data_IF_999899260156
#
_entry.id   IF_999899260156
#
_cell.length_a   1.000
_cell.length_b   1.000
_cell.length_c   1.000
_cell.angle_alpha   90.00
_cell.angle_beta   90.00
_cell.angle_gamma   90.00
#
_symmetry.space_group_name_H-M   'P 1'
#
loop_
_entity.id
_entity.type
_entity.pdbx_description
1 polymer ?
#
# COMPACT_ATOMS: atom_id res chain seq x y z
N UNK A 1 33.88 10.69 -4.71
CA UNK A 1 32.15 11.87 -4.95
C UNK A 1 32.08 12.53 -3.55
N UNK A 2 32.35 13.94 -3.14
CA UNK A 2 32.51 14.31 -1.62
C UNK A 2 31.08 14.35 -1.37
N UNK A 3 30.73 13.79 -0.08
CA UNK A 3 29.27 13.48 0.59
C UNK A 3 29.06 15.12 0.34
N UNK A 4 27.40 15.23 -0.42
CA UNK A 4 26.98 16.45 0.04
C UNK A 4 26.17 16.90 1.67
N UNK A 5 26.94 17.79 1.58
CA UNK A 5 26.54 18.49 2.63
C UNK A 5 25.02 18.70 3.39
N UNK A 6 24.30 18.27 4.37
CA UNK A 6 23.29 17.61 5.20
C UNK A 6 22.47 18.39 4.72
N UNK A 7 22.86 19.98 4.52
CA UNK A 7 21.77 20.98 4.24
C UNK A 7 21.27 21.09 3.25
N UNK A 8 22.54 20.75 2.18
CA UNK A 8 21.94 20.62 0.79
C UNK A 8 20.96 19.95 0.47
N UNK A 9 21.05 18.24 0.87
CA UNK A 9 20.57 17.08 0.96
C UNK A 9 19.29 17.21 1.46
N UNK A 10 18.96 18.04 2.60
CA UNK A 10 17.90 18.28 3.38
C UNK A 10 16.88 18.88 2.34
N UNK A 11 17.47 20.44 1.69
CA UNK A 11 16.83 21.25 0.91
C UNK A 11 16.58 20.09 -0.31
N UNK A 12 17.31 19.05 -1.02
CA UNK A 12 17.15 18.47 -2.15
C UNK A 12 16.01 17.82 -1.60
N UNK A 13 16.27 16.97 -0.74
CA UNK A 13 14.55 16.21 0.16
C UNK A 13 13.20 17.23 -0.18
N UNK A 14 13.53 18.37 0.83
CA UNK A 14 12.25 18.97 0.32
C UNK A 14 11.72 19.26 -0.95
N UNK A 15 12.74 19.63 -1.99
CA UNK A 15 12.07 19.92 -3.42
C UNK A 15 11.72 18.71 -4.22
N UNK A 16 11.73 17.44 -3.69
CA UNK A 16 11.30 16.11 -4.60
C UNK A 16 9.53 16.05 -4.32
N UNK A 17 9.41 16.47 -4.52
CA UNK A 17 7.67 16.66 -4.58
C UNK A 17 6.62 15.19 -4.59
N UNK A 18 7.51 14.26 -6.30
CA UNK A 18 7.28 12.88 -6.17
C UNK A 18 7.58 12.20 -4.92
N UNK A 19 8.67 12.40 -4.15
CA UNK A 19 9.04 11.70 -3.06
C UNK A 19 7.98 12.13 -2.07
N UNK A 20 7.31 12.98 -2.03
CA UNK A 20 6.18 13.52 -0.49
C UNK A 20 4.87 12.46 -1.13
N UNK A 21 4.82 12.52 -2.10
CA UNK A 21 3.30 11.83 -2.31
C UNK A 21 3.20 10.56 -2.74
N UNK A 22 4.91 9.94 -2.73
CA UNK A 22 4.76 8.29 -2.66
C UNK A 22 4.62 7.92 -1.12
N UNK A 23 5.49 8.67 -0.25
CA UNK A 23 5.30 8.30 1.20
C UNK A 23 3.80 8.56 1.90
N UNK A 24 2.96 9.67 1.75
CA UNK A 24 1.96 10.08 2.17
C UNK A 24 1.37 8.52 0.87
N UNK A 25 1.19 8.42 -0.41
CA UNK A 25 0.81 7.03 -0.63
C UNK A 25 0.55 5.91 0.02
N UNK A 26 2.22 5.27 0.63
CA UNK A 26 2.69 4.76 1.13
C UNK A 26 1.79 4.36 2.32
N UNK A 27 2.16 5.47 2.86
CA UNK A 27 1.15 5.28 4.52
C UNK A 27 0.16 5.03 4.44
N UNK A 28 -0.47 5.68 3.47
CA UNK A 28 -1.91 5.22 3.14
C UNK A 28 -2.22 3.86 3.53
N UNK A 29 -1.55 3.21 2.10
CA UNK A 29 -1.48 1.54 1.66
C UNK A 29 -1.49 0.55 2.73
N UNK A 30 -0.39 1.10 3.70
CA UNK A 30 0.47 0.51 4.47
C UNK A 30 -0.21 0.57 6.14
N UNK A 31 -1.18 1.57 6.25
CA UNK A 31 -2.25 1.63 7.56
C UNK A 31 -2.97 0.70 6.97
N UNK A 32 -4.11 0.55 5.92
CA UNK A 32 -4.74 -0.40 5.61
C UNK A 32 -4.52 -1.63 5.65
N UNK A 33 -3.05 -2.09 5.04
CA UNK A 33 -3.30 -3.20 4.75
C UNK A 33 -2.51 -3.80 6.19
N UNK A 34 -1.64 -3.65 7.06
CA UNK A 34 -1.30 -3.35 8.19
C UNK A 34 -2.76 -3.71 9.12
N UNK A 35 -3.96 -2.64 9.13
CA UNK A 35 -5.36 -2.90 10.14
C UNK A 35 -5.85 -4.36 9.09
N UNK A 36 -5.88 -4.34 8.05
CA UNK A 36 -6.65 -5.59 7.82
C UNK A 36 -6.32 -6.44 8.07
N UNK A 37 -4.82 -6.70 8.39
CA UNK A 37 -3.89 -8.19 8.59
C UNK A 37 -4.35 -7.89 10.36
N UNK A 38 -4.08 -6.99 10.78
CA UNK A 38 -4.35 -7.27 12.54
C UNK A 38 -6.02 -7.21 12.65
N UNK A 39 -6.65 -7.04 11.93
CA UNK A 39 -8.23 -7.32 12.53
C UNK A 39 -8.24 -8.90 11.99
N UNK A 40 -7.71 -9.49 10.80
CA UNK A 40 -7.73 -10.76 10.73
C UNK A 40 -8.58 -11.89 11.50
N UNK A 41 -7.36 -11.88 12.43
CA UNK A 41 -7.63 -12.97 13.53
C UNK A 41 -8.54 -12.83 14.78
N UNK A 42 -8.95 -11.65 14.57
CA UNK A 42 -10.29 -11.28 15.42
C UNK A 42 -11.39 -11.66 14.78
N UNK A 43 -11.47 -11.21 13.58
CA UNK A 43 -12.47 -11.87 12.29
C UNK A 43 -12.80 -13.19 12.21
N UNK A 44 -11.52 -14.72 12.34
CA UNK A 44 -11.42 -15.75 12.34
C UNK A 44 -12.09 -16.14 13.73
N UNK A 45 -11.49 -15.52 14.78
CA UNK A 45 -12.00 -16.09 16.25
C UNK A 45 -13.32 -15.63 16.38
N UNK A 46 -14.42 -14.57 16.15
CA UNK A 46 -15.43 -13.94 16.48
C UNK A 46 -16.64 -14.11 15.38
N UNK A 47 -15.96 -14.63 14.41
CA UNK A 47 -17.44 -14.71 12.99
C UNK A 47 -17.03 -16.09 12.65
N UNK A 48 -16.00 -16.76 12.29
CA UNK A 48 -16.40 -17.80 12.15
C UNK A 48 -16.27 -19.14 13.10
N UNK A 49 -15.72 -18.57 14.31
CA UNK A 49 -15.67 -19.82 15.17
C UNK A 49 -14.04 -20.57 15.16
N UNK A 50 -13.43 -20.60 14.00
CA UNK A 50 -12.67 -21.63 14.13
C UNK A 50 -11.31 -21.02 13.47
N UNK A 51 -10.64 -21.27 14.86
CA UNK A 51 -9.22 -20.51 14.61
C UNK A 51 -8.39 -21.53 13.67
N UNK A 52 -8.61 -22.59 12.92
CA UNK A 52 -7.51 -23.35 12.14
C UNK A 52 -8.50 -22.73 10.47
N UNK A 53 -9.07 -22.11 10.41
CA UNK A 53 -9.43 -20.77 9.10
C UNK A 53 -8.08 -19.42 9.06
N UNK A 54 -7.95 -19.50 9.98
CA UNK A 54 -6.63 -18.40 10.30
C UNK A 54 -5.35 -18.49 9.16
N UNK A 55 -5.09 -19.70 9.38
CA UNK A 55 -3.98 -20.25 8.45
C UNK A 55 -4.30 -20.20 6.97
N UNK A 56 -5.39 -20.85 6.94
CA UNK A 56 -5.82 -20.74 5.18
C UNK A 56 -6.15 -19.08 4.89
N UNK A 57 -6.72 -18.39 5.24
CA UNK A 57 -7.06 -17.08 4.89
C UNK A 57 -5.55 -15.99 4.91
N UNK A 58 -4.62 -16.61 5.80
CA UNK A 58 -3.39 -16.01 5.72
C UNK A 58 -2.69 -16.83 4.45
N UNK A 59 -2.84 -18.14 4.41
CA UNK A 59 -2.24 -18.56 3.27
C UNK A 59 -2.45 -18.20 1.70
N UNK A 60 -3.88 -17.91 1.93
CA UNK A 60 -4.60 -17.26 0.56
C UNK A 60 -3.90 -15.93 0.25
N UNK A 61 -4.48 -15.12 1.66
CA UNK A 61 -3.53 -13.81 0.99
C UNK A 61 -2.44 -13.64 0.29
N UNK A 62 -1.22 -14.51 0.98
CA UNK A 62 0.13 -14.65 0.74
C UNK A 62 0.77 -14.67 -0.44
N UNK A 63 0.44 -16.07 -0.62
CA UNK A 63 0.30 -16.82 -1.54
C UNK A 63 0.17 -16.39 -3.21
N UNK A 64 -1.67 -16.00 -3.07
CA UNK A 64 -2.27 -16.13 -4.12
C UNK A 64 -2.05 -14.11 -4.48
N UNK A 65 -1.78 -13.30 -3.42
CA UNK A 65 -1.54 -12.13 -3.38
C UNK A 65 -0.07 -12.03 -4.15
N UNK A 66 1.07 -12.35 -4.16
CA UNK A 66 2.40 -12.49 -4.81
C UNK A 66 2.06 -13.21 -5.59
N UNK A 67 2.25 -14.65 -5.60
CA UNK A 67 2.44 -15.31 -7.07
C UNK A 67 1.41 -14.93 -8.21
N UNK A 68 0.11 -14.56 -7.77
CA UNK A 68 -0.57 -13.89 -8.90
C UNK A 68 -0.49 -12.13 -9.36
N UNK A 69 0.32 -11.72 -8.54
CA UNK A 69 0.29 -10.29 -8.93
C UNK A 69 1.92 -10.42 -9.38
N UNK A 70 2.69 -11.03 -8.96
CA UNK A 70 3.93 -11.00 -10.57
C UNK A 70 3.68 -11.37 -11.79
N UNK A 71 3.26 -11.71 -12.26
CA UNK A 71 3.06 -11.93 -13.99
C UNK A 71 1.77 -10.65 -14.30
N UNK A 72 1.42 -10.18 -13.82
CA UNK A 72 -0.09 -9.02 -14.01
C UNK A 72 0.84 -7.62 -13.99
N UNK A 73 1.40 -7.74 -13.16
CA UNK A 73 2.34 -6.44 -13.09
C UNK A 73 3.45 -5.59 -13.99
N UNK A 74 4.19 -6.40 -14.72
CA UNK A 74 4.79 -5.71 -16.19
C UNK A 74 3.59 -5.37 -17.45
N UNK A 75 2.93 -6.44 -17.33
CA UNK A 75 1.86 -6.14 -18.50
C UNK A 75 1.09 -4.57 -18.43
N UNK A 76 0.28 -4.94 -16.74
CA UNK A 76 -0.30 -3.27 -16.82
C UNK A 76 0.24 -2.50 -16.82
N UNK A 77 2.11 -2.84 -16.26
CA UNK A 77 2.96 -1.17 -15.89
C UNK A 77 3.13 -1.24 -17.22
N UNK A 78 3.43 -2.01 -18.71
CA UNK A 78 3.42 -1.27 -19.80
C UNK A 78 2.28 -0.72 -20.48
N UNK A 79 0.71 -1.34 -20.57
CA UNK A 79 -0.01 -1.02 -20.86
C UNK A 79 -0.60 0.81 -20.10
N UNK A 80 -0.86 0.84 -19.27
CA UNK A 80 -1.42 1.93 -18.29
C UNK A 80 -0.54 2.58 -17.69
N UNK A 81 1.22 2.28 -17.57
CA UNK A 81 1.93 2.89 -16.88
C UNK A 81 2.06 2.72 -15.53
N UNK A 82 3.31 2.64 -14.59
CA UNK A 82 3.17 3.06 -12.78
C UNK A 82 2.39 3.46 -11.86
N UNK A 83 1.93 5.01 -12.53
CA UNK A 83 1.13 5.41 -11.32
C UNK A 83 -0.17 4.91 -11.40
N UNK A 84 -1.06 4.59 -12.50
CA UNK A 84 -2.13 3.81 -13.36
C UNK A 84 -2.19 2.51 -12.06
N UNK A 85 -1.31 1.62 -12.64
CA UNK A 85 -1.20 0.23 -12.35
C UNK A 85 -1.64 0.53 -10.77
N UNK A 86 -0.52 1.26 -9.97
CA UNK A 86 -0.76 1.59 -8.57
C UNK A 86 -2.09 1.99 -8.16
N UNK A 87 -2.76 3.01 -8.45
CA UNK A 87 -4.13 3.61 -8.27
C UNK A 87 -5.18 2.07 -8.26
N UNK A 88 -5.18 1.34 -9.62
CA UNK A 88 -5.81 0.52 -9.91
C UNK A 88 -5.93 -1.08 -8.98
N UNK A 89 -4.76 -1.15 -8.45
CA UNK A 89 -3.91 -2.25 -7.90
C UNK A 89 -4.66 -1.98 -6.58
N UNK A 90 -4.57 -0.76 -6.08
CA UNK A 90 -4.98 0.03 -4.36
C UNK A 90 -6.55 -0.34 -4.39
N UNK A 91 -7.09 0.54 -5.65
CA UNK A 91 -8.57 0.01 -5.85
C UNK A 91 -9.29 -0.86 -5.88
N UNK A 92 -8.64 -1.87 -7.03
CA UNK A 92 -9.00 -3.35 -6.34
C UNK A 92 -8.65 -4.65 -5.51
N UNK A 93 -7.50 -3.66 -4.61
CA UNK A 93 -7.08 -4.25 -3.49
C UNK A 93 -8.52 -3.86 -2.29
N UNK A 94 -9.05 -2.54 -2.00
CA UNK A 94 -10.02 -2.28 -1.44
C UNK A 94 -11.14 -2.50 -1.67
N UNK A 95 -11.83 -2.70 -2.84
CA UNK A 95 -12.85 -3.51 -3.47
C UNK A 95 -12.95 -4.61 -2.92
N UNK A 96 -11.23 -5.79 -3.10
CA UNK A 96 -11.93 -6.79 -2.82
C UNK A 96 -12.08 -6.82 -0.89
N UNK A 97 -11.46 -6.20 -0.27
CA UNK A 97 -11.66 -6.27 1.22
C UNK A 97 -12.96 -6.03 1.54
N UNK A 98 -13.29 -4.88 0.99
CA UNK A 98 -15.08 -4.58 1.21
C UNK A 98 -15.72 -5.59 0.76
N UNK A 99 -15.58 -6.40 -0.27
CA UNK A 99 -16.14 -7.95 -0.82
C UNK A 99 -16.46 -8.44 0.23
N UNK A 100 -15.17 -9.00 0.56
CA UNK A 100 -14.71 -10.01 1.34
C UNK A 100 -15.72 -9.75 3.07
N UNK A 101 -15.42 -8.66 3.77
CA UNK A 101 -16.32 -8.42 4.67
C UNK A 101 -17.77 -8.40 4.48
N UNK A 102 -18.34 -8.11 3.19
CA UNK A 102 -19.84 -8.06 3.02
C UNK A 102 -20.17 -9.62 3.04
N UNK A 103 -19.08 -10.22 2.10
CA UNK A 103 -19.76 -11.59 1.59
C UNK A 103 -19.95 -12.55 2.57
N UNK A 104 -18.72 -12.56 3.15
CA UNK A 104 -18.09 -13.57 4.51
C UNK A 104 -18.75 -13.99 5.58
N UNK A 105 -20.37 -13.04 5.83
CA UNK A 105 -21.44 -13.85 6.41
C UNK A 105 -22.36 -14.38 6.41
N UNK A 106 -22.13 -14.67 4.57
CA UNK A 106 -23.24 -15.85 3.60
C UNK A 106 -22.39 -17.33 3.49
N UNK A 107 -21.24 -16.83 3.26
CA UNK A 107 -20.37 -17.85 2.89
C UNK A 107 -18.85 -18.24 2.51
N UNK A 108 -18.60 -18.93 3.14
CA UNK A 108 -16.95 -18.72 3.41
C UNK A 108 -16.09 -19.08 1.94
N UNK A 109 -16.74 -19.83 1.35
CA UNK A 109 -15.98 -19.98 0.02
C UNK A 109 -15.82 -18.73 -0.99
N UNK A 110 -16.82 -18.05 -1.06
CA UNK A 110 -16.96 -16.75 -1.99
C UNK A 110 -16.45 -15.69 -0.99
N UNK A 111 -16.26 -15.60 0.64
CA UNK A 111 -15.27 -14.71 0.97
C UNK A 111 -13.68 -15.20 0.61
N UNK A 112 -13.22 -16.42 0.24
CA UNK A 112 -11.76 -17.09 0.19
C UNK A 112 -11.80 -16.32 -1.97
N UNK A 113 -12.66 -16.19 -2.16
CA UNK A 113 -12.41 -15.51 -3.63
C UNK A 113 -12.68 -14.25 -3.87
N UNK A 114 -13.24 -13.45 -2.73
CA UNK A 114 -13.17 -11.72 -2.94
C UNK A 114 -11.57 -11.77 -1.89
N UNK A 115 -11.12 -12.36 -1.28
CA UNK A 115 -10.07 -12.32 -0.19
C UNK A 115 -8.49 -12.84 -1.22
N UNK A 116 -8.95 -13.33 -2.35
CA UNK A 116 -7.81 -13.62 -3.61
C UNK A 116 -7.59 -12.69 -4.54
N UNK A 117 -8.98 -12.06 -4.90
CA UNK A 117 -8.66 -11.00 -5.53
C UNK A 117 -8.14 -9.48 -4.44
N UNK A 118 -8.74 -9.05 -3.88
CA UNK A 118 -8.17 -8.35 -2.86
C UNK A 118 -6.15 -8.39 -3.05
N UNK A 119 -6.03 -9.26 -2.74
CA UNK A 119 -4.69 -9.79 -2.23
C UNK A 119 -3.94 -9.80 -3.89
N UNK A 120 -4.13 -10.14 -4.78
CA UNK A 120 -3.94 -9.77 -6.14
C UNK A 120 -3.28 -8.16 -6.30
N UNK A 121 -4.76 -7.44 -5.94
CA UNK A 121 -4.62 -5.97 -5.54
C UNK A 121 -3.46 -4.97 -5.14
N UNK A 122 -3.61 -5.93 -3.85
CA UNK A 122 -2.63 -5.24 -2.80
C UNK A 122 -1.06 -5.51 -3.24
N UNK A 123 -0.63 -7.03 -3.90
CA UNK A 123 0.60 -7.20 -4.61
C UNK A 123 0.96 -6.85 -5.38
N UNK A 124 -0.11 -6.10 -6.42
CA UNK A 124 0.42 -5.63 -7.46
C UNK A 124 0.59 -3.55 -6.92
N UNK A 125 0.31 -3.47 -5.97
CA UNK A 125 0.38 -1.94 -5.53
C UNK A 125 1.36 -1.96 -4.52
N UNK A 126 2.40 -3.13 -3.64
CA UNK A 126 3.47 -3.24 -3.14
C UNK A 126 4.44 -3.33 -3.78
N UNK A 127 4.04 -4.32 -5.16
CA UNK A 127 5.37 -4.06 -6.45
C UNK A 127 5.35 -2.82 -6.75
N UNK A 128 4.34 -2.33 -7.30
CA UNK A 128 4.65 -0.89 -8.19
C UNK A 128 5.23 0.52 -7.14
N UNK A 129 5.22 0.18 -5.79
CA UNK A 129 5.53 0.94 -5.14
C UNK A 129 7.17 1.32 -4.84
N UNK A 130 7.47 -0.30 -4.88
CA UNK A 130 9.27 -0.27 -5.00
C UNK A 130 10.07 0.34 -6.30
N UNK A 131 9.16 0.39 -7.04
CA UNK A 131 9.18 0.55 -8.70
C UNK A 131 9.54 2.25 -8.63
N UNK A 132 8.21 2.84 -8.33
CA UNK A 132 8.44 4.06 -7.89
C UNK A 132 9.03 4.62 -6.77
N UNK A 133 9.56 3.94 -5.74
CA UNK A 133 10.52 4.23 -4.88
C UNK A 133 12.12 4.86 -5.72
N UNK A 134 12.56 3.76 -6.60
CA UNK A 134 13.41 4.23 -7.39
C UNK A 134 13.23 5.33 -8.17
N UNK A 135 12.48 5.18 -8.90
CA UNK A 135 12.12 6.69 -9.76
C UNK A 135 11.95 7.73 -9.49
N UNK A 136 11.71 8.20 -7.65
CA UNK A 136 12.31 9.14 -6.85
C UNK A 136 13.15 9.28 -6.60
N UNK A 137 14.29 8.33 -6.22
CA UNK A 137 16.07 9.04 -6.38
C UNK A 137 16.51 9.09 -7.63
N UNK A 138 15.92 8.88 -8.58
CA UNK A 138 16.08 8.91 -9.97
C UNK A 138 15.42 10.89 -10.38
N UNK A 139 15.03 11.16 -10.08
CA UNK A 139 14.14 12.73 -9.98
C UNK A 139 14.69 13.38 -8.97
N UNK A 140 15.33 12.63 -7.70
CA UNK A 140 16.07 13.90 -6.80
C UNK A 140 17.13 14.16 -7.45
N UNK A 141 18.13 13.37 -7.79
CA UNK A 141 19.30 13.61 -8.72
C UNK A 141 18.85 14.66 -9.81
N UNK A 142 18.04 14.36 -10.91
CA UNK A 142 18.12 15.17 -12.02
C UNK A 142 17.46 16.32 -11.29
N UNK A 143 16.85 16.68 -10.41
CA UNK A 143 16.91 18.60 -9.99
C UNK A 143 17.93 18.67 -8.70
N UNK A 144 18.75 18.38 -8.85
CA UNK A 144 20.28 18.48 -8.03
C UNK A 144 21.59 18.24 -8.46
N UNK A 145 21.70 17.17 -9.61
CA UNK A 145 22.52 16.80 -9.59
C UNK A 145 23.50 15.84 -8.86
N UNK A 146 23.11 15.55 -8.08
CA UNK A 146 23.34 14.41 -6.50
C UNK A 146 22.57 13.79 -6.34
N UNK A 147 23.10 12.32 -6.01
CA UNK A 147 22.47 11.03 -6.16
C UNK A 147 22.23 11.21 -4.15
N UNK A 148 21.04 11.18 -4.06
CA UNK A 148 21.17 11.14 -2.31
C UNK A 148 19.71 9.61 -1.89
N UNK A 149 20.32 8.62 -2.23
CA UNK A 149 19.62 7.68 -2.40
C UNK A 149 19.62 6.94 -0.59
N UNK A 150 20.37 7.16 0.06
CA UNK A 150 20.49 6.77 1.52
C UNK A 150 19.38 7.61 2.17
N UNK A 151 19.07 8.61 2.24
CA UNK A 151 18.27 9.84 2.82
C UNK A 151 16.58 9.53 2.48
N UNK A 152 16.76 9.45 0.85
CA UNK A 152 15.84 9.22 0.34
C UNK A 152 14.82 8.11 0.53
N UNK A 153 15.79 6.78 1.11
CA UNK A 153 15.37 5.71 1.40
C UNK A 153 15.45 5.24 2.82
N UNK A 154 16.23 6.22 3.77
CA UNK A 154 15.68 6.52 5.03
C UNK A 154 14.18 7.14 5.33
N UNK A 155 13.92 8.04 4.09
CA UNK A 155 12.45 9.16 4.75
C UNK A 155 11.25 7.69 4.35
N UNK A 156 11.66 7.05 3.31
CA UNK A 156 10.73 6.26 2.95
C UNK A 156 10.80 5.09 4.06
N UNK A 157 11.62 4.47 4.72
CA UNK A 157 11.83 3.31 4.93
C UNK A 157 10.97 3.81 6.60
N UNK A 158 11.61 4.94 6.80
CA UNK A 158 10.51 5.75 8.54
C UNK A 158 9.06 6.04 7.86
N UNK A 159 8.54 6.54 6.78
CA UNK A 159 7.31 6.65 6.61
C UNK A 159 6.27 5.26 6.83
N UNK A 160 7.04 4.54 5.98
CA UNK A 160 6.62 2.63 6.21
C UNK A 160 6.24 2.05 7.37
N UNK A 161 7.31 2.12 8.39
CA UNK A 161 7.60 1.98 9.74
C UNK A 161 6.62 2.44 10.32
N UNK A 162 6.03 4.09 10.70
CA UNK A 162 5.11 4.88 10.87
C UNK A 162 3.93 4.26 10.68
N UNK A 163 3.54 3.84 8.86
CA UNK A 163 2.36 3.59 8.51
C UNK A 163 1.99 2.12 9.26
N UNK A 164 3.36 1.04 9.52
CA UNK A 164 2.64 -0.17 9.79
C UNK A 164 2.40 -0.02 11.22
N UNK A 165 2.77 0.43 12.13
CA UNK A 165 2.95 0.88 13.50
C UNK A 165 1.27 1.29 13.86
N UNK A 166 1.10 2.48 13.44
CA UNK A 166 -0.29 3.19 13.14
C UNK A 166 -1.70 1.81 12.66
N UNK A 167 -1.36 1.24 11.29
CA UNK A 167 -1.99 0.06 10.89
C UNK A 167 -2.47 -0.89 11.94
N UNK A 168 -1.02 -1.59 12.24
CA UNK A 168 -1.48 -2.63 13.29
C UNK A 168 -1.96 -1.98 14.62
N UNK A 169 -1.72 -1.09 15.36
CA UNK A 169 -2.68 -0.67 16.70
C UNK A 169 -3.97 -0.15 16.44
N UNK A 170 -4.61 0.17 15.15
CA UNK A 170 -5.84 0.42 14.70
C UNK A 170 -7.10 -0.49 15.69
N UNK A 171 -6.56 -1.98 15.22
CA UNK A 171 -7.59 -2.85 16.22
C UNK A 171 -7.83 -2.72 17.79
N UNK A 172 -6.39 -2.80 17.75
CA UNK A 172 -6.31 -2.97 19.34
C UNK A 172 -6.94 -1.52 20.13
N UNK A 173 -6.65 -0.11 19.75
CA UNK A 173 -7.66 0.90 19.88
C UNK A 173 -8.95 0.72 20.12
N UNK A 174 -9.81 0.07 18.84
CA UNK A 174 -10.89 -0.20 18.49
C UNK A 174 -11.56 -1.26 19.66
N UNK A 175 -10.49 -1.97 19.93
CA UNK A 175 -10.62 -3.08 21.12
C UNK A 175 -11.16 -2.53 22.46
N UNK A 176 -9.87 -1.51 22.33
CA UNK A 176 -9.87 -0.81 24.57
C UNK A 176 -11.03 0.36 23.92
N UNK A 177 -11.58 0.70 23.02
CA UNK A 177 -12.61 1.99 23.27
C UNK A 177 -14.01 1.37 23.42
N UNK A 178 -13.81 0.41 22.47
CA UNK A 178 -15.29 -0.80 22.98
C UNK A 178 -15.72 -1.46 24.35
N UNK A 179 -14.83 -1.24 24.92
CA UNK A 179 -15.19 -1.55 26.33
C UNK A 179 -15.03 -3.23 26.44
N UNK A 180 -13.89 -4.08 25.96
CA UNK A 180 -13.88 -5.49 25.89
C UNK A 180 -13.14 -5.58 26.84
N UNK A 181 -14.25 -6.19 27.80
CA UNK A 181 -13.43 -7.03 28.89
C UNK A 181 -12.84 -8.60 28.61
N UNK A 182 -11.78 -8.81 28.81
CA UNK A 182 -11.56 -10.58 28.94
C UNK A 182 -11.56 -10.92 29.71
N UNK A 183 -12.82 -11.70 29.75
CA UNK A 183 -13.14 -13.10 31.15
C UNK A 183 -12.69 -13.77 30.48
N UNK A 184 -11.61 -14.21 31.56
CA UNK A 184 -11.05 -15.57 31.89
C UNK A 184 -12.41 -17.06 32.02
N UNK A 185 -12.13 -17.43 30.43
CA UNK A 185 -13.24 -18.59 30.86
C UNK A 185 -13.56 -18.94 29.60
N UNK A 186 -13.76 -19.62 28.50
CA UNK A 186 -14.10 -20.05 27.19
C UNK A 186 -15.46 -20.59 27.46
N UNK A 187 -16.08 -19.42 26.99
CA UNK A 187 -17.71 -19.35 26.84
C UNK A 187 -17.77 -17.62 26.58
N UNK A 188 -17.62 -17.16 25.32
CA UNK A 188 -17.89 -16.48 24.45
C UNK A 188 -19.16 -15.79 23.89
N UNK A 189 -19.90 -15.92 24.96
CA UNK A 189 -21.68 -15.01 24.47
C UNK A 189 -21.40 -14.19 25.03
N UNK A 190 -22.11 -13.05 23.90
CA UNK A 190 -23.18 -12.62 24.13
C UNK A 190 -22.81 -10.94 24.28
N UNK A 191 -22.47 -9.96 23.86
CA UNK A 191 -23.04 -8.55 23.43
C UNK A 191 -22.51 -7.52 24.60
N UNK A 192 -22.38 -6.42 23.76
CA UNK A 192 -22.84 -5.51 22.86
C UNK A 192 -21.94 -4.50 22.38
N UNK A 193 -21.79 -4.65 21.40
CA UNK A 193 -21.25 -3.75 20.41
C UNK A 193 -20.84 -4.42 18.73
N UNK A 194 -21.59 -4.06 17.83
CA UNK A 194 -22.09 -4.57 16.96
C UNK A 194 -20.54 -4.98 15.74
N UNK A 195 -20.02 -6.03 16.10
CA UNK A 195 -18.90 -5.88 14.83
C UNK A 195 -18.94 -5.95 13.63
N UNK A 196 -20.01 -5.54 13.27
CA UNK A 196 -20.29 -4.85 11.69
C UNK A 196 -19.96 -3.69 12.19
N UNK A 197 -20.58 -2.91 13.48
CA UNK A 197 -20.29 -1.41 13.31
C UNK A 197 -18.36 -1.09 13.58
N UNK A 198 -17.54 -1.65 13.81
CA UNK A 198 -16.80 -1.74 13.88
C UNK A 198 -15.67 -2.12 12.72
N UNK A 199 -16.28 -2.81 11.87
CA UNK A 199 -16.03 -3.15 10.30
C UNK A 199 -16.26 -2.33 9.76
N UNK A 200 -17.46 -1.55 9.39
CA UNK A 200 -18.09 -0.60 8.93
C UNK A 200 -17.11 0.59 9.35
N UNK A 201 -16.86 1.15 10.75
CA UNK A 201 -15.99 2.33 10.73
C UNK A 201 -14.55 2.50 10.30
N UNK A 202 -13.74 0.89 10.46
CA UNK A 202 -12.59 0.63 9.14
C UNK A 202 -13.21 1.04 7.83
N UNK A 203 -13.85 0.11 7.32
CA UNK A 203 -14.55 0.53 5.97
C UNK A 203 -15.12 2.30 5.57
N UNK A 204 -15.38 3.19 6.51
CA UNK A 204 -15.76 4.41 6.23
C UNK A 204 -14.46 5.02 6.31
N UNK A 205 -13.03 4.79 7.01
CA UNK A 205 -11.57 5.38 7.35
C UNK A 205 -11.10 4.94 5.88
N UNK A 206 -11.39 3.86 5.57
CA UNK A 206 -10.83 3.20 4.06
C UNK A 206 -11.16 3.83 2.81
N UNK A 207 -12.41 4.07 2.67
CA UNK A 207 -13.42 4.80 1.46
C UNK A 207 -12.62 6.11 1.73
N UNK A 208 -13.17 6.94 2.93
CA UNK A 208 -12.58 8.70 3.19
C UNK A 208 -11.14 8.51 2.38
N UNK A 209 -10.11 7.97 3.02
CA UNK A 209 -8.84 7.54 2.78
C UNK A 209 -8.24 7.49 1.55
N UNK A 210 -9.43 6.73 0.70
CA UNK A 210 -8.96 6.47 -0.79
C UNK A 210 -9.34 7.51 -1.67
N UNK A 211 -10.62 8.21 -1.62
CA UNK A 211 -11.35 9.64 -1.91
C UNK A 211 -10.51 10.51 -1.41
N UNK A 212 -9.66 10.80 -0.85
CA UNK A 212 -8.17 11.70 -0.31
C UNK A 212 -7.13 11.43 -2.01
N UNK A 213 -7.18 10.38 -1.50
CA UNK A 213 -5.96 9.26 -2.48
C UNK A 213 -6.20 9.76 -3.84
N UNK A 214 -7.56 9.58 -4.30
CA UNK A 214 -7.53 9.69 -5.85
C UNK A 214 -7.71 10.96 -6.22
N UNK A 215 -8.54 11.83 -5.06
CA UNK A 215 -8.25 13.31 -5.43
C UNK A 215 -6.83 14.04 -5.40
N UNK A 216 -6.51 13.76 -4.41
CA UNK A 216 -4.74 14.29 -3.97
C UNK A 216 -3.74 13.90 -5.19
N UNK A 217 -3.84 12.16 -5.86
CA UNK A 217 -3.27 12.12 -6.95
C UNK A 217 -3.31 12.48 -8.10
N UNK A 218 -4.54 12.63 -8.54
CA UNK A 218 -5.46 13.34 -9.61
C UNK A 218 -4.98 14.48 -9.70
N UNK A 219 -5.29 14.99 -8.87
CA UNK A 219 -5.03 17.56 -8.92
C UNK A 219 -3.26 17.37 -9.13
N UNK A 220 -2.79 16.31 -8.67
CA UNK A 220 -1.19 16.67 -9.07
C UNK A 220 -0.14 16.28 -10.35
N UNK A 221 -0.40 15.05 -10.74
CA UNK A 221 -1.11 14.49 -12.23
C UNK A 221 -0.48 15.28 -13.17
N UNK A 222 -1.19 16.46 -13.30
CA UNK A 222 -1.09 17.45 -14.41
C UNK A 222 0.50 17.94 -14.08
N UNK A 223 1.12 18.12 -12.95
CA UNK A 223 2.22 19.10 -12.83
C UNK A 223 3.40 17.52 -13.44
N UNK A 224 3.31 16.47 -13.11
CA UNK A 224 4.42 15.80 -13.29
C UNK A 224 4.64 15.38 -14.28
N UNK A 225 3.56 15.25 -15.22
CA UNK A 225 3.82 14.13 -16.92
C UNK A 225 4.89 14.77 -17.56
N UNK A 226 5.06 16.51 -17.42
CA UNK A 226 5.80 17.20 -18.54
C UNK A 226 7.64 16.33 -18.03
N UNK A 227 7.71 16.70 -16.75
CA UNK A 227 8.76 16.31 -16.00
C UNK A 227 9.31 14.87 -16.47
N UNK A 228 8.68 13.64 -16.36
CA UNK A 228 8.49 12.21 -16.80
C UNK A 228 8.66 12.23 -18.44
N UNK A 229 8.17 12.68 -18.82
CA UNK A 229 8.42 12.62 -20.49
C UNK A 229 9.83 12.91 -20.67
N UNK A 230 10.13 14.31 -20.15
CA UNK A 230 11.72 14.68 -20.14
C UNK A 230 12.95 13.92 -19.65
N UNK A 231 12.74 13.18 -18.54
CA UNK A 231 13.46 11.93 -18.21
C UNK A 231 13.49 10.71 -18.77
N UNK A 232 12.30 10.60 -20.06
CA UNK A 232 12.53 9.19 -19.91
C UNK A 232 12.92 9.52 -21.45
N UNK A 233 12.92 10.28 -22.59
CA UNK A 233 13.24 10.85 -23.77
C UNK A 233 14.72 10.98 -23.00
N UNK A 234 15.59 11.31 -22.16
CA UNK A 234 17.21 11.35 -21.78
C UNK A 234 17.35 10.25 -21.89
N UNK A 235 16.47 9.26 -20.75
CA UNK A 235 16.91 7.98 -20.62
C UNK A 235 17.42 6.89 -22.14
N UNK A 236 16.29 7.51 -22.79
CA UNK A 236 16.82 6.85 -24.26
C UNK A 236 18.15 7.17 -25.08
N UNK A 237 18.06 8.60 -25.15
CA UNK A 237 19.39 9.57 -25.34
C UNK A 237 20.51 9.01 -24.94
N UNK A 238 20.50 8.79 -23.70
CA UNK A 238 21.62 7.98 -22.86
C UNK A 238 22.10 6.38 -23.27
N UNK A 239 21.22 5.72 -23.39
CA UNK A 239 21.19 4.39 -23.69
C UNK A 239 21.75 4.00 -25.07
N UNK A 240 21.42 5.25 -26.21
CA UNK A 240 21.83 5.18 -27.45
C UNK A 240 23.20 5.75 -27.68
N UNK A 241 23.71 6.94 -26.93
CA UNK A 241 24.97 7.11 -27.12
C UNK A 241 25.48 6.55 -26.05
N UNK A 242 25.38 5.38 -25.46
CA UNK A 242 26.46 4.03 -24.42
C UNK A 242 26.36 2.85 -26.03
N UNK A 243 25.34 3.08 -26.71
CA UNK A 243 25.46 2.18 -28.10
C UNK A 243 26.08 2.48 -29.02
N UNK A 244 26.51 3.85 -29.13
CA UNK A 244 27.07 4.33 -29.88
C UNK A 244 28.92 4.22 -29.80
N UNK A 245 29.13 4.15 -28.25
CA UNK A 245 30.13 4.54 -27.85
C UNK A 245 30.73 2.82 -27.93
N UNK A 246 29.85 1.99 -27.57
CA UNK A 246 30.24 0.19 -27.56
C UNK A 246 30.17 -0.39 -29.09
N UNK A 247 29.71 -0.21 -30.12
CA UNK A 247 30.01 -0.45 -31.61
C UNK A 247 31.02 0.66 -31.77
#
# INVERSE_FOLDING_TARGET
MAQPSLKISLQTLKRNRPLFMLCIGALCVLISTFAVSASSLFYVRYVLNDTGLFTVLVLVQNLVGTVASAPLVPGMVARIGKKNTFLIGALLGTCGYLLFFWVSVWSLPVALVALAIASIGQGVTMTVMWALEADTVEYGEYLTGVRIEGLTYSLFSFTRKCGQAIGGSIPAFILGLSGYIAKSGANAGSYYGHPHINCLSTLRILCYWHSLLSGFIRSRIKNSKKSWFEIDNRKKVQQQLISDITN
#
